data_IF_404017289893
#
_entry.id   IF_404017289893
#
_cell.length_a   1.000
_cell.length_b   1.000
_cell.length_c   1.000
_cell.angle_alpha   90.00
_cell.angle_beta   90.00
_cell.angle_gamma   90.00
#
_symmetry.space_group_name_H-M   'P 1'
#
loop_
_entity.id
_entity.type
_entity.pdbx_description
1 polymer ?
#
# COMPACT_ATOMS: atom_id res chain seq x y z
N UNK A 1 -13.91 1.93 6.85
CA UNK A 1 -13.47 3.09 6.60
C UNK A 1 -12.93 3.64 7.65
N UNK A 2 -11.88 4.38 7.32
CA UNK A 2 -11.18 5.23 7.88
C UNK A 2 -9.83 4.38 9.16
N UNK A 3 -9.88 3.17 8.83
CA UNK A 3 -8.92 2.52 9.46
C UNK A 3 -8.08 1.38 8.79
N UNK A 4 -7.39 1.12 9.18
CA UNK A 4 -6.31 -0.38 8.86
C UNK A 4 -5.71 -1.18 10.31
N UNK A 5 -5.71 -2.21 10.18
CA UNK A 5 -5.75 -3.00 11.58
C UNK A 5 -5.94 -2.29 12.79
N UNK A 6 -4.82 -2.07 13.60
CA UNK A 6 -5.20 -1.26 15.02
C UNK A 6 -5.41 0.51 14.51
N UNK A 7 -4.64 0.86 13.20
CA UNK A 7 -4.64 2.37 12.71
C UNK A 7 -6.15 2.92 12.70
N UNK A 8 -6.57 4.39 13.38
CA UNK A 8 -7.83 4.71 12.84
C UNK A 8 -7.50 6.10 12.91
N UNK A 9 -7.98 6.52 11.59
CA UNK A 9 -8.36 8.48 11.14
C UNK A 9 -8.49 7.81 10.15
N UNK A 10 -8.91 9.44 9.15
CA UNK A 10 -8.78 9.49 7.62
C UNK A 10 -7.50 9.43 7.15
N UNK A 11 -6.29 9.66 7.30
CA UNK A 11 -5.48 9.20 7.05
C UNK A 11 -4.84 7.93 6.66
N UNK A 12 -5.31 7.01 7.54
CA UNK A 12 -5.35 5.44 7.52
C UNK A 12 -6.60 4.80 6.61
N UNK A 13 -7.34 5.69 5.69
CA UNK A 13 -8.45 5.16 4.72
C UNK A 13 -7.49 4.64 3.48
N UNK A 14 -8.17 3.29 3.23
CA UNK A 14 -7.99 2.78 1.75
C UNK A 14 -7.82 4.12 0.25
N UNK A 15 -7.50 4.16 -0.82
CA UNK A 15 -7.06 5.40 -1.53
C UNK A 15 -6.49 4.76 -2.71
N UNK A 16 -7.09 4.88 -3.99
CA UNK A 16 -5.99 4.66 -4.84
C UNK A 16 -5.81 6.14 -5.73
N UNK A 17 -4.42 6.65 -5.89
CA UNK A 17 -4.21 7.86 -6.52
C UNK A 17 -3.79 7.46 -7.97
N UNK A 18 -4.96 7.64 -8.82
CA UNK A 18 -4.51 7.52 -10.47
C UNK A 18 -4.07 8.57 -10.73
N UNK A 19 -2.35 8.24 -11.50
CA UNK A 19 -1.70 9.13 -12.51
C UNK A 19 -2.92 9.25 -13.60
N UNK A 20 -3.30 8.84 -14.65
CA UNK A 20 -3.77 8.74 -15.50
C UNK A 20 -5.07 8.43 -15.75
N UNK A 21 -5.98 8.62 -16.95
CA UNK A 21 -7.21 7.93 -17.01
C UNK A 21 -7.44 6.49 -17.20
N UNK A 22 -6.08 6.11 -17.81
CA UNK A 22 -6.32 4.69 -18.54
C UNK A 22 -6.25 3.64 -16.69
N UNK A 23 -4.97 4.15 -15.82
CA UNK A 23 -5.06 3.85 -14.55
C UNK A 23 -6.08 3.75 -13.54
N UNK A 24 -6.63 4.99 -13.73
CA UNK A 24 -8.40 5.66 -13.13
C UNK A 24 -9.30 3.88 -14.04
N UNK A 25 -9.25 4.25 -14.92
CA UNK A 25 -10.53 2.97 -15.88
C UNK A 25 -9.74 1.68 -15.34
N UNK A 26 -8.78 1.30 -14.78
CA UNK A 26 -8.24 -0.30 -14.61
C UNK A 26 -8.83 -0.20 -12.89
N UNK A 27 -8.45 0.69 -12.00
CA UNK A 27 -8.76 0.28 -10.83
C UNK A 27 -10.38 0.64 -10.69
N UNK A 28 -11.26 1.59 -11.54
CA UNK A 28 -12.68 1.06 -11.44
C UNK A 28 -13.42 -0.36 -11.36
N UNK A 29 -12.73 -0.82 -12.81
CA UNK A 29 -12.73 -2.01 -13.23
C UNK A 29 -12.55 -2.88 -12.75
N UNK A 30 -11.60 -3.16 -11.82
CA UNK A 30 -11.21 -4.03 -10.58
C UNK A 30 -11.76 -4.19 -9.47
N UNK A 31 -12.13 -3.43 -8.95
CA UNK A 31 -13.00 -3.04 -7.85
C UNK A 31 -14.35 -3.43 -8.12
N UNK A 32 -15.06 -3.04 -9.48
CA UNK A 32 -16.95 -3.50 -9.51
C UNK A 32 -16.13 -4.65 -9.96
N UNK A 33 -15.28 -5.60 -10.47
CA UNK A 33 -15.22 -7.39 -10.69
C UNK A 33 -15.14 -7.85 -9.29
N UNK A 34 -14.31 -7.21 -8.24
CA UNK A 34 -14.51 -7.55 -6.73
C UNK A 34 -15.62 -7.81 -6.13
N UNK A 35 -16.42 -6.55 -6.01
CA UNK A 35 -17.69 -6.68 -5.74
C UNK A 35 -18.95 -7.22 -5.85
N UNK A 36 -18.99 -7.16 -7.40
CA UNK A 36 -19.50 -8.24 -8.65
C UNK A 36 -19.76 -9.61 -7.93
N UNK A 37 -18.42 -10.28 -7.57
CA UNK A 37 -17.62 -11.40 -7.66
C UNK A 37 -18.02 -12.04 -5.91
N UNK A 38 -18.42 -10.47 -5.03
CA UNK A 38 -18.62 -11.14 -3.39
C UNK A 38 -17.40 -11.64 -3.07
N UNK A 39 -15.99 -11.22 -3.57
CA UNK A 39 -14.77 -11.30 -2.95
C UNK A 39 -14.22 -11.07 -0.95
N UNK A 40 -15.46 -10.04 -0.96
CA UNK A 40 -15.45 -9.61 0.08
C UNK A 40 -16.88 -9.39 0.94
N UNK A 41 -17.12 -9.94 2.36
CA UNK A 41 -18.35 -9.80 2.45
C UNK A 41 -19.27 -8.59 2.63
N UNK A 42 -18.14 -7.40 2.44
CA UNK A 42 -18.85 -6.13 2.41
C UNK A 42 -18.10 -5.32 1.41
N UNK A 43 -19.00 -4.67 1.15
CA UNK A 43 -18.58 -3.75 -0.24
C UNK A 43 -17.08 -2.96 0.18
N UNK A 44 -16.61 -3.12 -1.01
CA UNK A 44 -14.86 -2.01 -1.02
C UNK A 44 -14.97 -0.82 -1.07
N UNK A 45 -14.45 0.17 -0.08
CA UNK A 45 -14.67 1.68 0.21
C UNK A 45 -13.44 2.42 -0.22
N UNK A 46 -12.74 1.61 -0.87
CA UNK A 46 -11.29 2.29 -1.40
C UNK A 46 -11.79 3.73 -2.61
N UNK A 47 -11.38 4.70 -2.33
CA UNK A 47 -11.16 6.06 -2.90
C UNK A 47 -10.59 5.76 -4.12
N UNK A 48 -10.99 6.58 -5.38
CA UNK A 48 -10.46 7.04 -6.52
C UNK A 48 -10.31 8.36 -6.62
N UNK A 49 -8.92 8.46 -6.65
CA UNK A 49 -8.25 9.84 -6.38
C UNK A 49 -7.40 10.40 -8.01
N UNK A 50 -7.99 11.89 -8.18
CA UNK A 50 -6.88 11.84 -9.74
C UNK A 50 -6.27 13.42 -9.44
N UNK A 51 -5.39 13.49 -9.78
CA UNK A 51 -4.58 15.11 -9.57
C UNK A 51 -4.17 15.83 -7.90
N UNK A 52 -3.94 15.02 -7.13
CA UNK A 52 -3.52 15.35 -5.84
C UNK A 52 -1.78 15.44 -6.06
N UNK A 53 -1.47 16.37 -5.35
CA UNK A 53 0.11 16.59 -4.41
C UNK A 53 0.28 15.76 -3.78
N UNK A 54 1.43 15.06 -3.97
CA UNK A 54 2.46 14.21 -3.02
C UNK A 54 3.23 14.90 -1.94
N UNK A 55 3.30 14.88 -0.78
CA UNK A 55 4.26 15.71 -0.10
C UNK A 55 5.27 14.67 0.67
N UNK A 56 6.68 14.38 0.38
CA UNK A 56 7.35 13.87 1.03
C UNK A 56 7.23 13.69 2.27
N UNK A 57 7.11 12.52 3.41
CA UNK A 57 7.21 11.96 4.55
C UNK A 57 8.70 12.83 5.36
N UNK A 58 9.13 12.82 6.19
CA UNK A 58 9.70 13.20 6.35
C UNK A 58 11.47 12.19 6.13
N UNK A 59 12.70 12.65 6.65
CA UNK A 59 13.33 11.17 6.14
C UNK A 59 13.59 10.46 7.01
N UNK A 60 13.02 10.49 8.19
CA UNK A 60 13.02 9.63 9.51
C UNK A 60 11.74 8.48 8.82
N UNK A 61 11.15 8.71 8.47
CA UNK A 61 9.93 7.72 7.49
C UNK A 61 10.35 7.45 6.31
N UNK A 62 11.18 7.32 5.83
CA UNK A 62 12.02 6.59 4.65
C UNK A 62 12.54 5.40 5.59
N UNK A 63 12.21 4.34 4.20
CA UNK A 63 13.16 3.39 4.82
C UNK A 63 12.93 2.29 5.89
N UNK A 64 12.05 3.05 6.54
CA UNK A 64 11.80 3.09 8.29
C UNK A 64 11.31 1.37 8.47
N UNK A 65 10.96 0.26 7.91
CA UNK A 65 11.24 -1.33 7.84
C UNK A 65 12.55 -1.56 7.76
N UNK A 66 13.03 -0.98 6.86
CA UNK A 66 14.83 -1.29 6.55
C UNK A 66 15.49 -1.01 8.02
N UNK A 67 15.15 0.10 8.59
CA UNK A 67 15.98 0.34 8.96
C UNK A 67 15.67 0.27 10.84
N UNK A 68 14.59 -0.47 10.98
CA UNK A 68 13.86 -1.24 12.00
C UNK A 68 13.38 -1.96 11.86
N UNK A 69 14.11 -3.11 11.44
CA UNK A 69 13.66 -4.61 11.29
C UNK A 69 12.76 -5.17 12.73
N UNK A 70 12.76 -4.90 13.57
CA UNK A 70 12.91 -5.22 14.66
C UNK A 70 11.51 -4.62 15.68
N UNK A 71 11.17 -3.55 15.07
CA UNK A 71 10.19 -2.73 15.91
C UNK A 71 8.75 -3.67 15.87
N UNK A 72 8.59 -3.51 17.20
CA UNK A 72 7.11 -4.45 17.30
C UNK A 72 5.78 -3.58 16.31
N UNK A 73 5.67 -3.03 15.74
CA UNK A 73 4.34 -2.72 14.82
C UNK A 73 5.63 -3.55 13.61
N UNK A 74 6.40 -3.11 12.99
CA UNK A 74 7.00 -3.66 11.57
C UNK A 74 6.50 -5.41 11.97
N UNK A 75 7.36 -6.46 13.10
CA UNK A 75 7.23 -7.35 13.71
C UNK A 75 5.66 -7.87 13.50
N UNK A 76 4.33 -7.14 13.90
CA UNK A 76 3.46 -7.67 14.07
C UNK A 76 2.87 -7.50 12.80
N UNK A 77 2.69 -6.40 12.21
CA UNK A 77 1.47 -6.17 10.84
C UNK A 77 2.24 -6.19 9.69
N UNK A 78 3.53 -5.84 9.57
CA UNK A 78 4.29 -5.80 7.78
C UNK A 78 5.34 -6.86 7.66
N UNK A 79 5.65 -7.70 8.50
CA UNK A 79 6.82 -8.97 8.21
C UNK A 79 5.63 -9.73 7.66
N UNK A 80 4.05 -9.81 8.31
CA UNK A 80 3.43 -11.13 7.54
C UNK A 80 2.85 -10.66 6.06
N UNK A 81 2.89 -9.42 6.11
CA UNK A 81 2.70 -8.96 4.43
C UNK A 81 3.66 -9.47 3.21
N UNK A 82 4.65 -9.20 3.52
CA UNK A 82 6.15 -9.36 2.73
C UNK A 82 5.41 -11.01 2.69
N UNK A 83 5.61 -11.89 3.65
CA UNK A 83 5.80 -13.17 3.66
C UNK A 83 4.36 -13.72 2.69
N UNK A 84 3.22 -12.80 2.71
CA UNK A 84 1.96 -13.18 1.80
C UNK A 84 2.47 -13.01 0.60
N UNK A 85 3.41 -11.73 0.45
CA UNK A 85 3.52 -11.60 -1.21
C UNK A 85 4.65 -12.47 -1.50
N UNK A 86 5.91 -12.93 -1.12
CA UNK A 86 6.57 -13.88 -1.45
C UNK A 86 5.79 -15.36 -1.46
N UNK A 87 4.78 -15.53 -0.77
CA UNK A 87 4.40 -16.81 -1.02
C UNK A 87 3.16 -16.71 -2.55
N UNK A 88 2.15 -15.44 -2.31
CA UNK A 88 1.51 -15.38 -3.35
C UNK A 88 2.17 -14.65 -4.62
N UNK A 89 2.75 -14.34 -4.57
CA UNK A 89 3.48 -13.87 -6.25
C UNK A 89 5.17 -13.77 -5.95
N UNK A 90 5.80 -15.35 -6.09
CA UNK A 90 7.20 -15.33 -6.05
C UNK A 90 8.19 -14.94 -7.17
N UNK A 91 7.29 -15.12 -8.25
CA UNK A 91 7.81 -14.20 -9.55
C UNK A 91 8.08 -12.98 -9.58
N UNK A 92 7.11 -12.41 -8.92
CA UNK A 92 7.11 -10.50 -8.81
C UNK A 92 7.90 -9.97 -7.43
N UNK A 93 8.23 -11.03 -6.19
CA UNK A 93 9.16 -10.79 -5.30
C UNK A 93 10.24 -10.48 -5.81
N UNK A 94 10.81 -9.81 -4.83
CA UNK A 94 12.13 -9.61 -4.63
C UNK A 94 12.72 -9.40 -3.43
N UNK A 95 13.74 -9.71 -2.98
CA UNK A 95 14.33 -9.95 -1.77
C UNK A 95 15.17 -8.47 -1.50
N UNK A 96 15.44 -7.59 -2.54
CA UNK A 96 16.48 -6.56 -2.72
C UNK A 96 15.55 -5.42 -2.62
N UNK A 97 15.00 -4.56 -1.61
CA UNK A 97 14.49 -3.36 -1.53
C UNK A 97 15.12 -2.12 -2.04
N UNK A 98 14.03 -1.44 -3.01
CA UNK A 98 14.18 -0.32 -3.75
C UNK A 98 14.25 1.05 -2.64
N UNK A 99 15.09 1.41 -1.96
CA UNK A 99 15.60 1.95 -1.05
C UNK A 99 15.11 4.19 -1.25
N UNK A 100 14.63 4.44 -0.60
CA UNK A 100 14.59 6.22 -1.14
C UNK A 100 15.88 6.88 -0.42
N UNK A 101 16.35 6.65 0.42
CA UNK A 101 17.33 6.81 1.27
C UNK A 101 18.62 7.11 -0.06
N UNK A 102 19.12 5.74 -0.38
CA UNK A 102 19.95 5.43 -1.55
C UNK A 102 20.19 6.07 -2.82
N UNK A 103 18.48 6.30 -3.03
CA UNK A 103 18.41 6.69 -5.08
C UNK A 103 18.66 8.41 -4.93
N UNK A 104 18.42 9.01 -3.29
CA UNK A 104 18.04 10.40 -2.78
C UNK A 104 20.30 10.79 -3.32
N UNK A 105 21.01 9.80 -3.15
CA UNK A 105 22.59 9.86 -2.82
C UNK A 105 23.07 10.23 -3.75
N UNK A 106 22.33 10.18 -5.26
CA UNK A 106 22.83 9.97 -6.94
C UNK A 106 23.01 11.33 -7.35
#
# INVERSE_FOLDING_TARGET
LNYQGPDRGPQYRSTIFAENDAQKKIAESYIAQLDKAKVFPEPIVTTLETGKTFYPAEDYHQDFLTLNPTYPYIVYNDLPKIENLKTLFPDLYSEKPVLVLAANKS
#
